data_IF_969998598136
#
_entry.id   IF_969998598136
#
_cell.length_a   1.000
_cell.length_b   1.000
_cell.length_c   1.000
_cell.angle_alpha   90.00
_cell.angle_beta   90.00
_cell.angle_gamma   90.00
#
_symmetry.space_group_name_H-M   'P 1'
#
loop_
_entity.id
_entity.type
_entity.pdbx_description
1 polymer ?
#
# COMPACT_ATOMS: atom_id res chain seq x y z
N UNK A 1 -12.38 16.27 -14.09
CA UNK A 1 -11.31 16.12 -13.31
C UNK A 1 -12.06 14.74 -12.58
N UNK A 2 -11.08 13.91 -12.88
CA UNK A 2 -11.74 12.47 -12.24
C UNK A 2 -10.96 12.14 -11.18
N UNK A 3 -10.98 11.36 -10.27
CA UNK A 3 -10.40 11.23 -8.45
C UNK A 3 -9.30 10.32 -9.29
N UNK A 4 -8.40 11.27 -8.71
CA UNK A 4 -7.12 10.61 -8.72
C UNK A 4 -6.45 10.31 -10.63
N UNK A 5 -6.85 10.97 -11.34
CA UNK A 5 -6.57 11.24 -12.81
C UNK A 5 -5.24 11.10 -13.47
N UNK A 6 -5.09 11.13 -14.51
CA UNK A 6 -3.41 11.72 -15.19
C UNK A 6 -2.95 12.89 -14.50
N UNK A 7 -3.66 13.77 -14.19
CA UNK A 7 -3.45 15.27 -13.98
C UNK A 7 -3.40 15.49 -11.81
N UNK A 8 -3.56 14.44 -11.42
CA UNK A 8 -3.49 14.40 -9.91
C UNK A 8 -2.52 15.38 -9.69
N UNK A 9 -2.73 16.18 -8.44
CA UNK A 9 -1.84 17.23 -8.28
C UNK A 9 -1.43 18.41 -9.73
N UNK A 10 -1.60 18.25 -10.97
CA UNK A 10 -0.96 18.86 -11.81
C UNK A 10 -1.80 19.95 -11.94
N UNK A 11 -1.67 20.84 -11.51
CA UNK A 11 -2.87 22.27 -11.85
C UNK A 11 -2.83 22.78 -13.20
N UNK A 12 -1.71 23.44 -13.70
CA UNK A 12 -1.75 23.64 -14.86
C UNK A 12 -0.61 22.30 -16.09
N UNK A 13 -0.27 22.94 -17.43
CA UNK A 13 0.26 22.46 -18.18
C UNK A 13 1.79 22.46 -17.91
N UNK A 14 1.91 23.49 -17.49
CA UNK A 14 3.87 23.38 -17.36
C UNK A 14 3.80 22.33 -16.01
N UNK A 15 3.31 21.89 -15.08
CA UNK A 15 3.57 20.86 -13.90
C UNK A 15 3.21 19.81 -14.46
N UNK A 16 2.56 19.78 -15.36
CA UNK A 16 2.34 18.04 -16.32
C UNK A 16 3.29 17.89 -17.31
N UNK A 17 3.72 18.79 -18.02
CA UNK A 17 5.07 18.68 -18.76
C UNK A 17 6.49 18.35 -18.07
N UNK A 18 6.27 18.92 -16.84
CA UNK A 18 7.97 18.89 -15.65
C UNK A 18 7.83 17.14 -14.95
N UNK A 19 6.37 17.11 -15.01
CA UNK A 19 5.87 15.49 -13.93
C UNK A 19 6.49 14.76 -15.20
N UNK A 20 5.78 14.98 -16.39
CA UNK A 20 6.44 13.56 -17.64
C UNK A 20 8.02 13.38 -18.04
N UNK A 21 8.66 14.42 -17.13
CA UNK A 21 10.12 14.41 -17.76
C UNK A 21 10.81 13.69 -16.29
N UNK A 22 9.75 13.48 -15.65
CA UNK A 22 10.58 12.92 -13.99
C UNK A 22 9.53 11.56 -13.63
N UNK A 23 8.43 11.29 -14.15
CA UNK A 23 7.80 10.52 -14.00
C UNK A 23 8.43 8.76 -13.98
N UNK A 24 9.02 8.75 -15.13
CA UNK A 24 9.52 7.21 -15.51
C UNK A 24 10.74 6.81 -14.75
N UNK A 25 11.68 8.10 -13.89
CA UNK A 25 12.37 7.66 -13.05
C UNK A 25 13.05 6.66 -12.01
N UNK A 26 13.61 5.92 -11.90
CA UNK A 26 14.06 5.07 -10.89
C UNK A 26 13.55 5.80 -9.74
N UNK A 27 12.91 5.12 -8.89
CA UNK A 27 12.83 5.13 -7.01
C UNK A 27 13.77 4.86 -6.29
N UNK A 28 14.54 6.12 -5.77
CA UNK A 28 15.24 6.13 -4.70
C UNK A 28 15.30 6.22 -3.08
N UNK A 29 14.60 4.74 -2.38
CA UNK A 29 14.29 4.77 -1.31
C UNK A 29 15.34 4.83 -0.15
N UNK A 30 16.15 6.03 -0.22
CA UNK A 30 17.27 5.82 0.88
C UNK A 30 17.09 5.97 2.20
N UNK A 31 15.54 5.58 2.97
CA UNK A 31 15.16 5.08 4.22
C UNK A 31 13.66 4.88 4.76
N UNK A 32 13.40 3.59 4.48
CA UNK A 32 12.23 3.34 5.04
C UNK A 32 12.28 1.97 6.28
N UNK A 33 11.45 1.30 6.74
CA UNK A 33 10.68 0.67 7.54
C UNK A 33 10.46 -0.41 7.02
N UNK A 34 10.70 -1.13 5.75
CA UNK A 34 9.99 -2.64 5.53
C UNK A 34 9.95 -3.49 5.79
N UNK A 35 9.50 -4.19 6.20
CA UNK A 35 10.06 -6.04 6.60
C UNK A 35 10.85 -6.58 5.36
N UNK A 36 12.06 -6.14 5.36
CA UNK A 36 12.98 -6.90 5.03
C UNK A 36 12.82 -8.76 5.09
N UNK A 37 12.69 -9.30 5.97
CA UNK A 37 12.42 -10.97 5.95
C UNK A 37 11.03 -11.13 4.55
N UNK A 38 10.03 -10.18 4.69
CA UNK A 38 9.04 -10.55 3.85
C UNK A 38 9.08 -10.37 2.58
N UNK A 39 10.36 -9.55 2.01
CA UNK A 39 10.81 -9.24 0.43
C UNK A 39 11.95 -10.40 0.73
N UNK A 40 12.67 -10.91 1.86
CA UNK A 40 13.37 -12.52 1.16
C UNK A 40 12.70 -13.28 1.36
N UNK A 41 11.33 -13.45 1.43
CA UNK A 41 10.78 -14.70 1.46
C UNK A 41 9.16 -14.61 0.41
N UNK A 42 9.48 -13.77 0.00
CA UNK A 42 9.09 -13.17 -1.41
C UNK A 42 7.22 -13.67 -1.82
N UNK A 43 6.72 -14.13 -0.40
CA UNK A 43 5.32 -15.29 -0.56
C UNK A 43 4.23 -13.82 -1.08
N UNK A 44 3.18 -14.85 -1.44
CA UNK A 44 2.12 -13.58 -1.47
C UNK A 44 1.33 -13.56 -0.40
N UNK A 45 1.21 -11.97 -0.29
CA UNK A 45 0.32 -11.68 0.73
C UNK A 45 -1.14 -12.37 0.61
N UNK A 46 -1.26 -12.32 2.42
CA UNK A 46 -2.72 -13.29 2.73
C UNK A 46 -4.16 -12.81 1.98
N UNK A 47 -4.26 -11.28 2.66
CA UNK A 47 -5.56 -10.15 1.94
C UNK A 47 -5.04 -8.69 2.18
N UNK A 48 -6.28 -8.18 1.92
CA UNK A 48 -6.02 -6.99 1.80
C UNK A 48 -6.13 -5.97 3.06
N UNK A 49 -6.15 -6.74 4.22
CA UNK A 49 -5.70 -5.94 5.91
C UNK A 49 -4.53 -5.92 6.01
N UNK A 50 -3.93 -7.42 5.19
CA UNK A 50 -2.31 -6.77 5.44
C UNK A 50 -1.83 -6.04 4.63
N UNK A 51 -2.07 -5.89 3.31
CA UNK A 51 -1.79 -4.74 3.28
C UNK A 51 -1.57 -3.16 3.11
N UNK A 52 -3.46 -2.92 3.40
CA UNK A 52 -3.55 -1.74 3.65
C UNK A 52 -3.37 -1.41 5.21
N UNK A 53 -3.81 -2.61 6.77
CA UNK A 53 -3.62 -1.43 7.61
C UNK A 53 -3.16 -2.86 8.96
N UNK A 54 -2.14 -4.04 8.37
CA UNK A 54 -1.63 -4.49 9.25
C UNK A 54 -0.67 -3.60 9.65
N UNK A 55 0.09 -2.90 9.25
CA UNK A 55 1.09 -2.05 9.87
C UNK A 55 1.29 -0.59 9.98
N UNK A 56 0.05 0.23 9.07
CA UNK A 56 0.04 1.59 8.92
C UNK A 56 -0.95 2.25 10.27
N UNK A 57 -0.30 2.62 10.88
CA UNK A 57 -0.53 3.32 12.10
C UNK A 57 -1.87 4.71 11.56
N UNK A 58 -1.45 5.05 10.28
CA UNK A 58 -2.36 6.52 9.66
C UNK A 58 -3.81 6.03 9.47
N UNK A 59 -3.66 4.75 9.08
CA UNK A 59 -5.10 4.28 8.86
C UNK A 59 -5.97 3.66 10.13
N UNK A 60 -4.80 3.21 11.02
CA UNK A 60 -5.46 2.85 12.30
C UNK A 60 -6.15 4.46 13.11
N UNK A 61 -5.28 5.59 13.13
CA UNK A 61 -5.30 6.70 13.77
C UNK A 61 -6.81 7.05 13.20
N UNK A 62 -6.92 7.08 11.55
CA UNK A 62 -8.43 7.60 11.11
C UNK A 62 -9.60 6.66 11.59
N UNK A 63 -9.20 5.00 11.64
CA UNK A 63 -10.16 4.19 12.18
C UNK A 63 -10.51 4.93 13.45
N UNK A 64 -9.55 5.07 14.49
CA UNK A 64 -10.10 5.38 15.75
C UNK A 64 -10.98 6.96 16.06
N UNK A 65 -10.11 7.44 14.98
CA UNK A 65 -11.09 9.01 15.15
C UNK A 65 -12.60 8.98 14.39
N UNK A 66 -12.61 7.75 14.05
CA UNK A 66 -13.93 7.45 13.46
C UNK A 66 -15.15 6.55 14.60
N UNK A 67 -14.69 6.42 15.46
CA UNK A 67 -15.11 5.52 16.18
C UNK A 67 -15.61 4.15 16.47
N UNK A 68 -14.24 3.42 15.19
CA UNK A 68 -14.48 2.48 15.33
C UNK A 68 -13.75 1.33 16.21
N UNK A 69 -14.17 0.48 16.83
CA UNK A 69 -14.00 -0.30 18.14
C UNK A 69 -12.61 -0.52 18.11
N UNK A 70 -11.29 -0.83 19.05
CA UNK A 70 -10.12 -1.17 18.88
C UNK A 70 -9.68 -2.64 18.36
N UNK A 71 -10.88 -3.48 18.96
CA UNK A 71 -11.18 -4.90 18.80
C UNK A 71 -10.90 -4.91 16.73
N UNK A 72 -11.72 -4.02 15.92
CA UNK A 72 -11.33 -4.17 14.69
C UNK A 72 -10.31 -3.53 14.09
N UNK A 73 -9.35 -2.94 15.19
CA UNK A 73 -8.09 -2.13 14.43
C UNK A 73 -6.96 -3.16 14.86
N UNK A 74 -6.41 -3.14 16.09
CA UNK A 74 -5.38 -3.96 16.60
C UNK A 74 -6.04 -5.07 17.09
N UNK A 75 -6.92 -4.83 17.91
CA UNK A 75 -7.75 -6.33 18.10
C UNK A 75 -7.58 -7.93 17.22
N UNK A 76 -8.22 -8.68 18.12
CA UNK A 76 -8.55 -10.30 17.45
C UNK A 76 -9.22 -10.61 16.27
N UNK A 77 -10.29 -9.12 15.44
CA UNK A 77 -11.62 -9.08 14.74
C UNK A 77 -10.63 -10.12 13.53
N UNK A 78 -11.55 -11.15 12.55
CA UNK A 78 -11.25 -11.32 11.47
C UNK A 78 -10.73 -10.34 10.41
N UNK A 79 -9.64 -10.68 9.94
CA UNK A 79 -8.98 -9.24 8.67
C UNK A 79 -10.31 -8.89 7.96
N UNK A 80 -11.30 -9.58 7.71
CA UNK A 80 -12.33 -9.30 6.83
C UNK A 80 -13.54 -8.10 7.36
N UNK A 81 -13.59 -8.74 8.81
CA UNK A 81 -14.14 -7.93 9.19
C UNK A 81 -13.74 -6.73 10.02
N UNK A 82 -12.46 -6.46 10.05
CA UNK A 82 -11.46 -5.57 9.97
C UNK A 82 -11.50 -4.60 8.93
N UNK A 83 -11.38 -5.03 7.77
CA UNK A 83 -11.82 -4.50 6.64
C UNK A 83 -12.83 -3.80 5.80
N UNK A 84 -14.16 -4.15 6.38
CA UNK A 84 -15.45 -3.90 6.14
C UNK A 84 -15.64 -2.48 7.05
N UNK A 85 -15.09 -2.52 8.53
CA UNK A 85 -14.97 -1.45 9.44
C UNK A 85 -14.15 -0.55 9.37
N UNK A 86 -13.10 -0.79 8.44
CA UNK A 86 -12.17 0.33 7.59
C UNK A 86 -12.78 1.24 6.20
N UNK A 87 -13.57 -0.05 5.60
CA UNK A 87 -14.82 0.92 4.72
C UNK A 87 -16.20 1.20 4.44
N UNK A 88 -16.31 1.13 5.88
CA UNK A 88 -17.53 1.77 6.33
C UNK A 88 -17.47 3.11 6.54
N UNK A 89 -16.49 3.57 7.43
CA UNK A 89 -15.43 5.19 7.66
C UNK A 89 -14.84 5.88 6.75
N UNK A 90 -13.91 5.31 5.91
CA UNK A 90 -12.93 5.50 4.64
C UNK A 90 -14.07 7.12 3.77
N UNK A 91 -14.93 6.95 3.45
CA UNK A 91 -16.17 8.13 3.13
C UNK A 91 -15.18 9.33 3.76
N UNK A 92 -15.55 9.31 4.90
CA UNK A 92 -15.37 10.16 6.17
C UNK A 92 -13.70 11.03 6.02
N UNK A 93 -13.10 10.26 5.55
CA UNK A 93 -12.03 10.30 5.74
C UNK A 93 -11.04 11.22 4.68
N UNK A 94 -11.89 11.37 3.11
CA UNK A 94 -12.03 12.15 2.61
C UNK A 94 -10.97 13.90 3.14
N UNK A 95 -10.62 14.03 2.15
CA UNK A 95 -9.41 15.65 2.26
C UNK A 95 -8.19 15.41 3.12
N UNK A 96 -8.44 14.03 3.98
CA UNK A 96 -6.71 13.51 4.53
C UNK A 96 -5.96 12.89 3.64
N UNK A 97 -4.82 13.00 3.37
CA UNK A 97 -4.07 12.06 2.47
C UNK A 97 -4.00 10.91 2.83
N UNK A 98 -4.47 9.86 3.87
CA UNK A 98 -4.80 8.38 3.63
C UNK A 98 -5.07 8.20 2.83
N UNK A 99 -6.90 9.23 2.74
CA UNK A 99 -7.68 8.54 1.31
C UNK A 99 -7.16 8.18 0.52
N UNK A 100 -6.05 9.32 -0.60
CA UNK A 100 -5.19 9.50 -1.61
C UNK A 100 -4.63 8.48 -1.91
N UNK A 101 -3.78 8.01 -0.59
CA UNK A 101 -2.96 6.80 -0.71
C UNK A 101 -3.29 5.33 -1.15
N UNK A 102 -4.25 5.20 0.04
CA UNK A 102 -4.96 3.83 -0.21
C UNK A 102 -5.38 3.73 -1.85
N UNK A 103 -5.76 4.40 -2.34
CA UNK A 103 -7.00 4.59 -3.32
C UNK A 103 -5.64 4.84 -5.02
N UNK A 104 -4.75 5.10 -4.15
CA UNK A 104 -3.58 5.35 -5.37
C UNK A 104 -2.72 3.76 -5.15
N UNK A 105 -2.68 3.04 -4.28
CA UNK A 105 -1.78 1.76 -4.10
C UNK A 105 -2.78 1.07 -4.63
N UNK A 106 -4.83 0.77 -4.42
CA UNK A 106 -5.08 -0.19 -5.17
C UNK A 106 -5.11 -0.03 -7.06
N UNK A 107 -4.98 1.81 -7.13
CA UNK A 107 -4.77 2.05 -8.45
C UNK A 107 -3.68 1.78 -9.23
N UNK A 108 -2.58 1.94 -8.93
CA UNK A 108 -1.18 1.74 -9.57
C UNK A 108 -0.09 -0.01 -8.93
N UNK A 109 -0.61 0.44 -7.76
CA UNK A 109 -0.26 -0.92 -7.25
C UNK A 109 -0.70 -2.25 -7.42
N UNK A 110 -2.07 -2.15 -7.27
CA UNK A 110 -2.83 -3.63 -7.66
C UNK A 110 -3.42 -3.45 -8.95
N UNK A 111 -3.49 -2.36 -9.66
CA UNK A 111 -4.30 -2.15 -10.83
C UNK A 111 -5.79 -1.97 -10.89
N UNK A 112 -6.03 -2.06 -9.65
CA UNK A 112 -8.36 -1.78 -9.74
C UNK A 112 -8.06 -0.11 -10.13
N UNK A 113 -8.64 0.23 -11.11
CA UNK A 113 -8.42 1.40 -11.68
C UNK A 113 -9.46 2.35 -11.41
N UNK A 114 -10.57 1.58 -10.90
CA UNK A 114 -12.39 2.13 -10.55
C UNK A 114 -12.56 2.03 -9.29
N UNK A 115 -11.13 1.36 -8.52
CA UNK A 115 -11.47 0.89 -6.62
C UNK A 115 -11.85 2.51 -6.04
N UNK A 116 -12.91 2.29 -5.44
CA UNK A 116 -13.41 3.42 -4.83
C UNK A 116 -13.98 3.31 -3.03
N UNK A 117 -13.30 2.92 -1.93
CA UNK A 117 -13.33 2.23 -0.92
C UNK A 117 -14.75 3.22 -0.14
N UNK A 118 -16.00 2.40 -0.08
CA UNK A 118 -17.75 2.87 0.25
C UNK A 118 -17.92 1.52 1.16
N UNK A 119 -19.29 1.89 1.97
CA UNK A 119 -19.68 0.46 2.98
C UNK A 119 -20.23 -0.47 2.00
N UNK A 120 -20.25 0.21 0.01
CA UNK A 120 -20.92 -0.81 -0.03
C UNK A 120 -20.31 -1.64 -1.18
N UNK A 121 -19.23 -0.73 -1.35
CA UNK A 121 -17.88 -1.76 -2.32
C UNK A 121 -17.20 -2.56 -1.58
N UNK A 122 -16.94 -2.46 0.08
CA UNK A 122 -15.91 -2.99 0.96
C UNK A 122 -15.86 -4.45 0.55
N UNK A 123 -16.85 -5.15 0.20
CA UNK A 123 -16.63 -6.67 0.28
C UNK A 123 -16.90 -7.28 -1.01
N UNK A 124 -17.20 -6.12 -2.38
CA UNK A 124 -16.34 -6.32 -3.83
C UNK A 124 -15.18 -6.26 -3.28
N UNK A 125 -14.56 -5.18 -3.61
CA UNK A 125 -13.03 -5.17 -3.15
C UNK A 125 -12.13 -5.80 -2.44
N UNK A 126 -12.74 -6.26 -1.12
CA UNK A 126 -11.97 -7.69 -0.28
C UNK A 126 -11.44 -8.01 -1.44
N UNK A 127 -12.32 -8.55 -2.09
CA UNK A 127 -12.58 -9.76 -3.42
C UNK A 127 -11.22 -9.43 -3.97
N UNK A 128 -11.66 -8.66 -4.78
CA UNK A 128 -10.93 -7.93 -5.68
C UNK A 128 -9.47 -7.61 -5.61
N UNK A 129 -9.32 -7.14 -4.48
CA UNK A 129 -7.76 -7.18 -3.90
C UNK A 129 -7.22 -8.51 -3.98
N UNK A 130 -7.87 -9.34 -2.79
CA UNK A 130 -7.15 -10.37 -2.40
C UNK A 130 -7.02 -11.59 -4.02
N UNK A 131 -8.02 -11.13 -5.19
CA UNK A 131 -7.70 -12.50 -6.25
C UNK A 131 -6.53 -11.78 -6.93
N UNK A 132 -6.36 -10.16 -6.88
CA UNK A 132 -5.03 -9.04 -7.10
C UNK A 132 -3.61 -10.06 -6.52
N UNK A 133 -3.31 -9.97 -5.00
CA UNK A 133 -2.30 -10.40 -4.24
C UNK A 133 -1.95 -11.57 -4.64
N UNK A 134 -3.38 -12.66 -5.31
CA UNK A 134 -2.82 -13.74 -5.39
C UNK A 134 -2.28 -14.05 -6.50
N UNK A 135 -1.53 -13.20 -7.16
CA UNK A 135 -0.65 -13.06 -8.45
C UNK A 135 0.66 -12.75 -8.23
N UNK A 136 1.18 -13.38 -9.03
CA UNK A 136 3.07 -13.97 -8.77
C UNK A 136 3.27 -12.48 -8.92
N UNK A 137 2.82 -11.62 -9.60
CA UNK A 137 3.02 -10.40 -10.25
C UNK A 137 3.06 -9.42 -9.02
N UNK A 138 2.19 -9.80 -7.87
CA UNK A 138 1.69 -8.93 -6.68
C UNK A 138 2.67 -9.14 -5.25
N UNK A 139 3.59 -10.14 -5.96
CA UNK A 139 4.92 -10.51 -4.65
C UNK A 139 5.49 -9.20 -4.15
N UNK A 140 6.24 -9.48 -3.04
CA UNK A 140 6.81 -8.44 -2.27
C UNK A 140 7.82 -7.52 -3.17
N UNK A 141 8.75 -8.74 -3.93
CA UNK A 141 9.71 -8.29 -5.48
C UNK A 141 9.71 -7.57 -6.10
N UNK A 142 8.76 -8.38 -6.74
CA UNK A 142 7.79 -8.13 -8.31
C UNK A 142 6.80 -6.20 -7.91
N UNK A 143 6.11 -6.24 -6.76
CA UNK A 143 6.09 -4.58 -6.78
C UNK A 143 6.87 -4.15 -6.75
N UNK A 144 8.26 -3.89 -6.07
CA UNK A 144 9.11 -3.46 -6.29
C UNK A 144 9.54 -2.97 -7.33
N UNK A 145 9.98 -3.84 -8.57
CA UNK A 145 10.12 -4.12 -10.03
C UNK A 145 9.13 -3.09 -10.58
N UNK A 146 7.95 -3.32 -10.54
CA UNK A 146 6.50 -2.38 -10.72
C UNK A 146 7.01 -1.18 -10.60
N UNK A 147 7.06 -0.75 -9.34
CA UNK A 147 7.63 0.41 -8.90
C UNK A 147 8.76 1.27 -9.41
N UNK A 148 9.54 0.22 -10.26
CA UNK A 148 11.08 0.95 -10.77
C UNK A 148 11.73 0.96 -9.51
N UNK A 149 11.82 0.63 -8.27
CA UNK A 149 12.53 0.28 -7.71
C UNK A 149 14.24 0.67 -7.87
N UNK A 150 14.97 1.36 -7.35
CA UNK A 150 16.49 0.94 -7.87
C UNK A 150 17.53 0.73 -6.49
N UNK A 151 16.89 1.60 -5.85
CA UNK A 151 17.79 1.93 -4.06
C UNK A 151 16.60 1.72 -3.20
N UNK A 152 16.85 0.97 -2.21
CA UNK A 152 15.58 0.89 -1.25
C UNK A 152 16.83 0.17 0.09
N UNK A 153 16.64 1.60 1.46
CA UNK A 153 17.63 1.35 2.43
C UNK A 153 16.69 1.40 4.11
N UNK A 154 16.56 -0.17 4.20
CA UNK A 154 15.89 0.03 5.44
C UNK A 154 16.29 0.24 6.49
N UNK A 155 15.69 0.24 8.03
CA UNK A 155 16.29 0.16 9.42
C UNK A 155 16.70 -0.36 10.29
N UNK A 156 17.54 -0.80 10.31
CA UNK A 156 18.07 -2.17 11.53
C UNK A 156 18.41 -1.57 12.66
N UNK A 157 18.65 -2.23 13.46
CA UNK A 157 18.97 -2.18 14.84
C UNK A 157 20.45 -2.67 15.03
N UNK A 158 21.21 -1.83 15.45
CA UNK A 158 22.85 -2.68 15.78
C UNK A 158 23.27 -3.87 15.88
N UNK A 159 21.94 -4.40 16.72
CA UNK A 159 21.93 -5.61 17.42
C UNK A 159 21.67 -6.34 16.50
N UNK A 160 21.40 -6.56 15.27
CA UNK A 160 20.33 -7.11 14.11
C UNK A 160 21.44 -8.25 13.47
N UNK A 161 21.70 -9.49 13.21
CA UNK A 161 22.16 -10.09 12.13
C UNK A 161 22.10 -10.06 10.80
N UNK A 162 21.40 -8.95 10.17
CA UNK A 162 20.78 -8.96 8.71
C UNK A 162 20.89 -10.28 8.05
N UNK A 163 21.12 -11.19 8.22
CA UNK A 163 21.03 -12.45 7.05
C UNK A 163 19.30 -12.41 6.18
N UNK A 164 18.24 -11.43 6.51
CA UNK A 164 17.29 -11.64 5.42
C UNK A 164 18.01 -10.50 4.24
N UNK A 165 18.78 -9.38 4.60
CA UNK A 165 19.76 -8.75 3.75
C UNK A 165 21.00 -9.37 2.74
N UNK A 166 21.57 -10.58 3.59
CA UNK A 166 22.39 -11.61 2.89
C UNK A 166 21.77 -12.20 1.50
N UNK A 167 20.30 -12.93 2.12
CA UNK A 167 19.19 -13.75 1.48
C UNK A 167 19.05 -12.90 0.10
N UNK A 168 18.31 -11.72 0.24
CA UNK A 168 17.99 -10.95 -0.41
C UNK A 168 19.30 -10.74 -1.51
N UNK A 169 20.45 -9.90 -1.41
CA UNK A 169 21.77 -10.05 -2.07
C UNK A 169 21.68 -11.24 -2.98
N UNK A 170 21.97 -11.94 -2.57
CA UNK A 170 22.12 -13.48 -3.07
C UNK A 170 21.19 -14.11 -4.18
N UNK A 171 19.90 -13.58 -3.74
CA UNK A 171 18.94 -13.68 -4.62
C UNK A 171 19.08 -12.69 -5.95
N UNK A 172 19.73 -11.85 -5.65
CA UNK A 172 19.54 -10.54 -6.60
C UNK A 172 18.64 -10.00 -6.98
N UNK A 173 18.07 -9.72 -5.95
CA UNK A 173 16.97 -8.43 -5.62
C UNK A 173 17.67 -7.12 -5.11
#
# INVERSE_FOLDING_TARGET
MAFLDERYLLGNDTAAALFKEVEGLPVVDAHNHSDIKEIAVNANYKNAWQVVAATDHYVWEMMRKRGVPEEYITGKADPKEKWLKLASVFPEIAGNPVYEWVHLDLRRGLGLKDALITPESGEVLWNEINAALARPEKRPVQLLEGMNVEVMCSTDDPADVLENHEKVKAAGI
#
